data_IF_416561637160
#
_entry.id   IF_416561637160
#
_cell.length_a   1.000
_cell.length_b   1.000
_cell.length_c   1.000
_cell.angle_alpha   90.00
_cell.angle_beta   90.00
_cell.angle_gamma   90.00
#
_symmetry.space_group_name_H-M   'P 1'
#
loop_
_entity.id
_entity.type
_entity.pdbx_description
1 polymer ?
#
# COMPACT_ATOMS: atom_id res chain seq x y z
N UNK A 1 -9.58 -8.72 10.20
CA UNK A 1 -8.35 -9.14 9.08
C UNK A 1 -8.05 -10.57 8.97
N UNK A 2 -9.13 -11.50 9.50
CA UNK A 2 -8.91 -13.22 9.38
C UNK A 2 -9.08 -13.35 7.47
N UNK A 3 -9.86 -12.99 6.86
CA UNK A 3 -10.11 -13.16 5.48
C UNK A 3 -9.02 -12.78 4.65
N UNK A 4 -8.17 -11.70 4.99
CA UNK A 4 -7.12 -11.38 4.12
C UNK A 4 -5.86 -11.68 4.60
N UNK A 5 -5.87 -12.42 5.98
CA UNK A 5 -5.01 -13.31 6.32
C UNK A 5 -5.22 -14.68 5.97
N UNK A 6 -6.26 -15.39 6.11
CA UNK A 6 -6.97 -16.82 5.27
C UNK A 6 -6.25 -16.52 3.43
N UNK A 7 -6.45 -15.77 2.93
CA UNK A 7 -6.32 -15.16 1.39
C UNK A 7 -5.00 -15.29 1.50
N UNK A 8 -4.02 -15.72 2.32
CA UNK A 8 -2.37 -15.13 2.34
C UNK A 8 -1.62 -13.97 1.72
N UNK A 9 -2.75 -12.85 1.89
CA UNK A 9 -2.06 -11.67 0.93
C UNK A 9 -1.38 -10.58 1.95
N UNK A 10 -0.80 -11.59 3.49
CA UNK A 10 0.17 -11.15 4.43
C UNK A 10 1.18 -11.70 3.71
N UNK A 11 1.62 -12.97 3.71
CA UNK A 11 2.61 -13.42 3.41
C UNK A 11 3.15 -12.61 2.00
N UNK A 12 2.49 -12.31 0.71
CA UNK A 12 2.53 -11.60 -0.15
C UNK A 12 3.10 -10.47 -0.07
N UNK A 13 1.89 -9.78 0.77
CA UNK A 13 2.49 -8.26 0.96
C UNK A 13 4.07 -8.07 1.62
N UNK A 14 4.46 -9.14 2.60
CA UNK A 14 5.64 -9.46 3.67
C UNK A 14 6.74 -9.58 2.78
N UNK A 15 6.38 -10.51 1.84
CA UNK A 15 7.84 -11.12 0.81
C UNK A 15 7.72 -10.02 -0.26
N UNK A 16 6.71 -9.53 -0.71
CA UNK A 16 7.16 -8.26 -1.96
C UNK A 16 8.07 -6.52 -1.17
N UNK A 17 7.59 -6.39 -0.27
CA UNK A 17 7.43 -5.52 0.63
C UNK A 17 8.66 -5.43 1.83
N UNK A 18 9.00 -6.12 2.05
CA UNK A 18 9.98 -6.49 3.61
C UNK A 18 8.70 -5.48 4.95
N UNK A 19 9.65 -5.45 5.67
CA UNK A 19 9.38 -4.57 6.70
C UNK A 19 9.30 -3.31 6.60
N UNK A 20 8.54 -2.77 7.52
CA UNK A 20 8.18 -1.53 7.54
C UNK A 20 8.49 -0.87 9.25
N UNK A 21 9.54 0.28 8.49
CA UNK A 21 10.24 0.96 9.58
C UNK A 21 11.33 0.11 10.45
N UNK A 22 12.28 0.74 11.23
CA UNK A 22 12.87 -0.06 11.53
C UNK A 22 13.00 -0.38 13.28
N UNK A 23 12.06 0.17 13.99
CA UNK A 23 12.10 -0.01 15.29
C UNK A 23 11.30 -1.26 15.51
N UNK A 24 10.39 -1.89 14.78
CA UNK A 24 9.23 -2.93 14.86
C UNK A 24 8.20 -2.35 15.81
N UNK A 25 7.91 -1.18 15.64
CA UNK A 25 6.62 -0.46 16.65
C UNK A 25 5.70 -0.17 15.90
N UNK A 26 6.17 0.48 14.21
CA UNK A 26 4.85 0.62 13.08
C UNK A 26 4.33 -0.44 12.91
N UNK A 27 3.25 -0.11 12.29
CA UNK A 27 2.27 -0.95 11.68
C UNK A 27 3.14 -1.04 10.80
N UNK A 28 2.95 -2.44 10.15
CA UNK A 28 3.31 -3.32 8.55
C UNK A 28 2.73 -2.97 7.47
N UNK A 29 3.32 -3.15 6.41
CA UNK A 29 2.64 -2.78 5.15
C UNK A 29 1.26 -3.49 5.00
N UNK A 30 1.55 -4.72 5.63
CA UNK A 30 0.42 -5.65 5.62
C UNK A 30 -1.27 -4.43 6.02
N UNK A 31 -1.11 -4.07 7.24
CA UNK A 31 -1.81 -3.47 8.01
C UNK A 31 -2.00 -2.49 7.49
N UNK A 32 -1.42 -1.43 6.45
CA UNK A 32 -1.73 -0.35 5.86
C UNK A 32 -2.35 -0.31 4.70
N UNK A 33 -1.99 -1.77 4.21
CA UNK A 33 -3.05 -2.20 2.69
C UNK A 33 -4.07 -2.68 3.20
N UNK A 34 -4.28 -3.76 4.21
CA UNK A 34 -5.23 -4.25 4.73
C UNK A 34 -7.04 -3.02 5.17
N UNK A 35 -6.09 -2.01 6.00
CA UNK A 35 -6.87 -1.07 6.03
C UNK A 35 -7.58 -0.38 5.33
N UNK A 36 -7.10 0.25 4.10
CA UNK A 36 -7.63 0.45 2.45
C UNK A 36 -8.63 -0.37 1.88
N UNK A 37 -8.11 -1.78 1.95
CA UNK A 37 -8.88 -2.97 1.23
C UNK A 37 -10.23 -2.92 2.07
N UNK A 38 -10.19 -2.77 3.77
CA UNK A 38 -11.73 -3.07 4.30
C UNK A 38 -11.93 -1.71 4.09
N UNK A 39 -11.53 -0.53 4.23
CA UNK A 39 -12.47 0.65 3.81
C UNK A 39 -13.08 0.56 2.61
N UNK A 40 -12.44 0.38 1.64
CA UNK A 40 -12.97 0.54 -0.06
C UNK A 40 -13.80 -0.69 0.10
N UNK A 41 -14.13 -1.58 0.78
CA UNK A 41 -15.28 -2.60 1.05
C UNK A 41 -16.29 -2.29 1.65
N UNK A 42 -16.40 -1.01 2.74
CA UNK A 42 -17.22 -0.53 3.57
C UNK A 42 -17.55 0.62 2.60
N UNK A 43 -17.28 1.14 1.30
CA UNK A 43 -17.97 1.62 0.66
C UNK A 43 -16.83 3.60 1.03
N UNK A 44 -15.91 3.31 1.44
CA UNK A 44 -14.98 4.83 1.28
C UNK A 44 -15.29 5.17 0.40
N UNK A 45 -14.75 6.58 0.29
CA UNK A 45 -14.51 7.21 -1.00
C UNK A 45 -12.90 8.56 -0.87
N UNK A 46 -13.42 8.09 0.93
CA UNK A 46 -11.71 9.08 1.01
C UNK A 46 -10.66 8.21 2.33
N UNK A 47 -9.84 8.89 2.51
CA UNK A 47 -9.06 8.13 3.48
C UNK A 47 -8.87 8.16 4.98
N UNK A 48 -9.74 9.50 4.90
CA UNK A 48 -10.45 9.94 6.32
C UNK A 48 -11.95 9.22 6.94
N UNK A 49 -12.35 8.57 5.98
CA UNK A 49 -13.32 7.30 6.72
C UNK A 49 -12.78 6.02 7.21
N UNK A 50 -11.40 5.87 6.88
CA UNK A 50 -10.46 4.78 8.03
C UNK A 50 -10.95 5.02 9.24
N UNK A 51 -11.29 6.05 9.47
CA UNK A 51 -11.18 6.65 10.88
C UNK A 51 -12.76 6.18 11.46
N UNK A 52 -13.75 5.94 11.20
CA UNK A 52 -14.90 5.69 11.12
C UNK A 52 -14.62 3.88 11.39
N UNK A 53 -14.02 3.47 10.68
CA UNK A 53 -13.90 2.43 10.21
C UNK A 53 -12.98 1.81 11.94
N UNK A 54 -11.53 2.06 11.81
CA UNK A 54 -10.93 1.81 13.24
C UNK A 54 -12.00 2.24 14.69
N UNK A 55 -12.94 3.19 14.54
CA UNK A 55 -13.37 3.15 15.72
C UNK A 55 -14.85 2.03 15.89
N UNK A 56 -15.15 1.38 14.56
CA UNK A 56 -16.33 0.11 14.95
C UNK A 56 -15.43 -0.54 15.21
N UNK A 57 -13.95 -0.91 14.55
CA UNK A 57 -13.21 -2.30 15.08
C UNK A 57 -12.60 -2.34 16.33
N UNK A 58 -11.93 -1.19 16.99
CA UNK A 58 -11.77 -1.16 18.10
C UNK A 58 -12.45 -1.46 18.97
N UNK A 59 -13.41 -1.91 18.65
CA UNK A 59 -14.62 -2.98 19.40
C UNK A 59 -14.27 -4.27 19.75
N UNK A 60 -13.58 -4.75 18.63
CA UNK A 60 -13.43 -6.25 18.79
C UNK A 60 -11.03 -6.27 19.10
N UNK A 61 -10.95 -6.82 20.26
CA UNK A 61 -9.95 -6.70 21.12
C UNK A 61 -8.89 -7.39 19.87
N UNK A 62 -8.95 -7.91 18.77
CA UNK A 62 -7.71 -8.36 18.06
C UNK A 62 -7.55 -7.74 16.61
N UNK A 63 -8.64 -6.57 16.85
CA UNK A 63 -8.76 -6.19 15.36
C UNK A 63 -8.07 -4.63 15.55
N UNK A 64 -6.87 -4.20 15.95
CA UNK A 64 -5.97 -2.79 15.50
C UNK A 64 -6.06 -2.67 14.17
N UNK A 65 -6.28 -1.53 13.87
CA UNK A 65 -6.01 -0.92 12.66
C UNK A 65 -5.05 0.63 12.46
N UNK A 66 -4.52 0.73 11.63
CA UNK A 66 -4.13 1.95 11.75
C UNK A 66 -4.86 2.90 11.30
N UNK A 67 -5.10 4.63 11.68
CA UNK A 67 -5.42 5.82 10.88
C UNK A 67 -5.72 5.87 9.90
N UNK A 68 -6.05 7.04 9.26
CA UNK A 68 -5.63 6.99 7.71
C UNK A 68 -4.49 8.34 8.22
N UNK A 69 -3.74 9.17 9.20
CA UNK A 69 -2.56 9.52 9.07
C UNK A 69 -1.51 8.65 8.63
N UNK A 70 -1.51 7.17 9.40
CA UNK A 70 -0.78 5.87 9.19
C UNK A 70 -0.89 5.65 8.17
N UNK A 71 -1.88 5.57 7.22
CA UNK A 71 -2.06 5.06 6.02
C UNK A 71 -1.80 5.73 4.74
N UNK A 72 -1.72 7.11 5.73
CA UNK A 72 -1.36 8.18 4.15
C UNK A 72 0.31 7.92 4.36
N UNK A 73 0.78 7.90 5.26
CA UNK A 73 2.18 7.74 5.11
C UNK A 73 2.62 6.54 4.47
N UNK A 74 1.94 5.77 5.44
CA UNK A 74 2.53 4.33 4.53
C UNK A 74 2.12 4.11 2.84
N UNK A 75 1.43 4.88 2.42
CA UNK A 75 0.98 4.74 0.91
C UNK A 75 1.72 5.99 0.46
N UNK A 76 2.22 7.01 1.20
CA UNK A 76 3.23 7.66 0.86
C UNK A 76 4.73 7.10 0.60
N UNK A 77 4.84 6.47 1.19
CA UNK A 77 6.81 5.36 1.30
C UNK A 77 6.23 4.07 -0.07
N UNK A 78 4.86 3.60 0.05
CA UNK A 78 4.93 2.55 -1.53
C UNK A 78 4.65 3.26 -2.56
N UNK A 79 5.18 5.10 -2.58
CA UNK A 79 5.06 5.89 -3.83
C UNK A 79 6.12 5.70 -4.82
N UNK A 80 6.27 5.35 -5.78
CA UNK A 80 7.14 4.71 -6.82
C UNK A 80 7.03 5.73 -8.12
N UNK A 81 8.14 6.55 -8.71
CA UNK A 81 7.81 6.71 -9.59
C UNK A 81 6.63 6.66 -11.13
N UNK A 82 6.19 7.33 -11.78
CA UNK A 82 5.65 7.29 -12.79
C UNK A 82 6.26 6.68 -13.79
N UNK A 83 5.91 5.87 -14.53
CA UNK A 83 6.63 5.16 -15.50
C UNK A 83 5.65 5.10 -17.23
N UNK A 84 6.41 6.19 -17.98
CA UNK A 84 5.45 6.15 -19.25
C UNK A 84 6.17 5.00 -20.09
N UNK A 85 5.34 4.49 -20.09
CA UNK A 85 5.51 3.74 -22.02
C UNK A 85 4.85 4.35 -23.24
N UNK A 86 6.54 4.77 -23.68
CA UNK A 86 5.67 5.10 -25.28
C UNK A 86 5.93 4.22 -26.15
N UNK A 87 4.69 3.61 -27.16
CA UNK A 87 4.92 2.08 -27.94
C UNK A 87 4.80 2.94 -29.24
N UNK A 88 6.16 2.86 -30.22
CA UNK A 88 5.91 3.06 -31.98
C UNK A 88 5.57 2.01 -31.99
N UNK A 89 4.34 2.33 -32.71
CA UNK A 89 3.47 0.82 -33.33
C UNK A 89 4.95 1.30 -35.10
N UNK A 90 6.09 0.53 -35.15
CA UNK A 90 6.64 0.55 -35.67
C UNK A 90 7.72 -0.74 -35.64
N UNK A 91 7.09 -1.85 -36.04
CA UNK A 91 7.75 -3.46 -36.66
C UNK A 91 9.04 -3.81 -35.20
N UNK A 92 8.50 -4.72 -34.96
CA UNK A 92 9.17 -5.97 -34.49
C UNK A 92 10.71 -5.21 -33.38
N UNK A 93 10.44 -5.42 -32.18
CA UNK A 93 11.71 -4.78 -31.24
C UNK A 93 11.46 -5.02 -29.98
N UNK A 94 12.60 -5.96 -28.96
CA UNK A 94 13.42 -5.54 -27.44
C UNK A 94 13.18 -4.79 -26.95
N UNK A 95 13.02 -4.62 -26.03
CA UNK A 95 12.93 -4.19 -24.79
C UNK A 95 14.64 -3.18 -24.33
N UNK A 96 14.45 -1.98 -24.45
CA UNK A 96 15.56 -1.22 -23.73
C UNK A 96 15.23 -0.32 -22.68
N UNK A 97 15.50 -0.35 -21.54
CA UNK A 97 15.57 0.36 -20.40
C UNK A 97 16.29 1.56 -20.82
N UNK A 98 15.12 2.62 -20.74
CA UNK A 98 15.95 3.97 -20.97
C UNK A 98 16.44 4.67 -19.17
N UNK A 99 17.16 4.92 -18.41
CA UNK A 99 17.53 5.30 -17.13
C UNK A 99 16.84 6.91 -17.08
N UNK A 100 16.11 7.32 -15.97
CA UNK A 100 16.11 9.01 -15.58
C UNK A 100 16.98 9.82 -15.59
N UNK A 101 17.35 10.80 -16.36
CA UNK A 101 18.26 11.73 -16.02
C UNK A 101 18.56 12.46 -14.96
N UNK A 102 19.52 12.90 -14.30
CA UNK A 102 19.96 12.90 -13.00
C UNK A 102 20.08 15.01 -12.84
N UNK A 103 19.16 15.51 -12.69
CA UNK A 103 18.98 16.92 -12.63
C UNK A 103 19.71 17.44 -11.57
N UNK A 104 21.28 17.93 -11.91
CA UNK A 104 21.66 18.67 -11.06
C UNK A 104 21.49 19.75 -10.82
N UNK A 105 21.47 19.93 -8.92
CA UNK A 105 21.37 21.37 -8.71
C UNK A 105 22.66 21.73 -7.83
#
# INVERSE_FOLDING_TARGET
MEVFSKLGLNQVIASSLGQRGSTGTAFQYSDIISSLFYSYLCGADCLEDINTLVAQFSLSPKCTLPGEDTVGRGLKELKEANVVYTCDKSKHRRVTQSQPASAKL
#
